data_IF_816944838846
#
_entry.id   IF_816944838846
#
_cell.length_a   1.000
_cell.length_b   1.000
_cell.length_c   1.000
_cell.angle_alpha   90.00
_cell.angle_beta   90.00
_cell.angle_gamma   90.00
#
_symmetry.space_group_name_H-M   'P 1'
#
loop_
_entity.id
_entity.type
_entity.pdbx_description
1 polymer ?
#
# COMPACT_ATOMS: atom_id res chain seq x y z
N UNK A 1 19.29 19.68 30.49
CA UNK A 1 19.10 20.65 29.29
C UNK A 1 19.34 19.33 28.19
N UNK A 2 18.38 17.75 28.36
CA UNK A 2 18.54 17.07 27.49
C UNK A 2 18.16 17.32 26.04
N UNK A 3 18.60 16.91 24.83
CA UNK A 3 18.63 17.37 23.60
C UNK A 3 17.49 16.39 23.04
N UNK A 4 15.90 16.81 23.24
CA UNK A 4 15.29 15.48 22.37
C UNK A 4 15.60 15.30 21.32
N UNK A 5 15.85 13.93 20.43
CA UNK A 5 16.18 13.46 19.16
C UNK A 5 15.18 13.47 18.50
N UNK A 6 14.62 14.74 17.79
CA UNK A 6 13.66 14.23 17.04
C UNK A 6 13.85 13.37 16.01
N UNK A 7 12.88 12.08 16.42
CA UNK A 7 12.78 10.90 15.78
C UNK A 7 12.43 11.58 14.14
N UNK A 8 12.94 11.27 13.31
CA UNK A 8 12.40 11.65 11.62
C UNK A 8 11.79 10.82 11.78
N UNK A 9 10.01 10.74 11.54
CA UNK A 9 9.44 9.87 11.15
C UNK A 9 10.03 9.41 9.65
N UNK A 10 10.50 8.12 9.90
CA UNK A 10 11.17 7.63 8.74
C UNK A 10 9.73 6.60 8.02
N UNK A 11 8.78 7.14 7.38
CA UNK A 11 8.25 6.52 6.90
C UNK A 11 8.03 5.33 6.35
N UNK A 12 8.90 4.04 7.09
CA UNK A 12 9.55 2.84 6.49
C UNK A 12 7.75 1.70 6.55
N UNK A 13 6.74 2.56 6.26
CA UNK A 13 5.15 1.60 5.37
C UNK A 13 5.82 0.90 4.08
N UNK A 14 5.65 -0.11 3.69
CA UNK A 14 5.83 -0.25 2.75
C UNK A 14 5.34 0.46 1.61
N UNK A 15 5.76 1.33 0.69
CA UNK A 15 5.53 2.31 -0.26
C UNK A 15 4.54 1.58 -1.41
N UNK A 16 4.75 0.40 -1.15
CA UNK A 16 3.18 -0.11 -2.11
C UNK A 16 1.96 -0.60 -1.56
N UNK A 17 1.77 -0.16 -0.52
CA UNK A 17 -0.01 -0.05 0.01
C UNK A 17 -0.73 0.90 0.02
N UNK A 18 -1.76 1.00 -1.18
CA UNK A 18 -2.72 2.17 -0.97
C UNK A 18 -3.56 1.62 -0.60
N UNK A 19 -4.68 2.58 0.00
CA UNK A 19 -6.18 2.40 0.53
C UNK A 19 -6.96 2.63 -0.26
N UNK A 20 -8.15 1.73 -0.61
CA UNK A 20 -8.45 2.12 -2.45
C UNK A 20 -9.87 0.65 -2.43
N UNK A 21 -10.67 1.12 -3.29
CA UNK A 21 -11.86 0.01 -3.52
C UNK A 21 -10.83 -0.82 -4.68
N UNK A 22 -11.60 -2.22 -4.44
CA UNK A 22 -11.60 -3.23 -5.23
C UNK A 22 -12.15 -3.25 -6.25
N UNK A 23 -12.20 -3.64 -7.55
CA UNK A 23 -13.59 -3.58 -8.81
C UNK A 23 -14.13 -5.13 -8.47
N UNK A 24 -13.66 -5.94 -8.07
CA UNK A 24 -14.11 -7.33 -8.12
C UNK A 24 -15.29 -7.08 -6.96
N UNK A 25 -14.55 -7.00 -5.72
CA UNK A 25 -15.31 -7.48 -4.46
C UNK A 25 -15.76 -6.04 -3.86
N UNK A 26 -15.68 -4.97 -4.27
CA UNK A 26 -16.64 -3.14 -3.83
C UNK A 26 -15.89 -3.07 -2.14
N UNK A 27 -14.61 -3.69 -2.06
CA UNK A 27 -14.38 -3.90 -0.54
C UNK A 27 -13.51 -3.06 -0.21
N UNK A 28 -13.22 -1.67 0.62
CA UNK A 28 -12.18 -0.61 0.93
C UNK A 28 -11.38 -1.16 1.94
N UNK A 29 -10.07 -0.95 1.47
CA UNK A 29 -9.16 -2.00 1.88
C UNK A 29 -7.93 -1.48 1.70
N UNK A 30 -6.65 -1.76 2.33
CA UNK A 30 -5.21 -1.82 1.85
C UNK A 30 -5.33 -2.86 0.83
N UNK A 31 -4.76 -2.18 -0.54
CA UNK A 31 -4.24 -2.60 -1.68
C UNK A 31 -2.98 -2.69 -2.01
N UNK A 32 -2.34 -4.19 -1.83
CA UNK A 32 -0.87 -4.12 -2.13
C UNK A 32 -0.66 -3.81 -3.62
N UNK A 33 0.15 -3.16 -3.58
CA UNK A 33 0.78 -2.36 -4.85
C UNK A 33 1.96 -3.48 -5.53
N UNK A 34 1.84 -4.66 -6.22
CA UNK A 34 3.08 -5.80 -6.75
C UNK A 34 3.09 -5.41 -8.38
N UNK A 35 4.55 -4.66 -8.07
CA UNK A 35 5.05 -4.75 -9.16
C UNK A 35 6.46 -4.38 -9.57
N UNK A 36 6.86 -4.19 -10.37
CA UNK A 36 7.91 -3.23 -10.88
C UNK A 36 7.13 -1.78 -11.39
N UNK A 37 7.75 -0.20 -11.22
CA UNK A 37 7.26 1.18 -11.89
C UNK A 37 6.90 0.71 -13.44
N UNK A 38 5.82 0.63 -13.62
CA UNK A 38 5.43 0.72 -14.89
C UNK A 38 4.25 -0.81 -15.21
N UNK A 39 4.68 -1.51 -14.21
CA UNK A 39 4.17 -3.12 -14.55
C UNK A 39 3.06 -2.69 -13.49
N UNK A 40 2.81 -2.19 -12.40
CA UNK A 40 1.64 -2.10 -11.77
C UNK A 40 0.72 -2.77 -11.01
N UNK A 41 0.44 -3.92 -10.00
CA UNK A 41 -0.55 -5.08 -10.48
C UNK A 41 -0.70 -4.31 -8.82
N UNK A 42 -2.31 -4.01 -8.82
CA UNK A 42 -2.88 -3.73 -7.47
C UNK A 42 -3.19 -5.49 -7.44
N UNK A 43 -3.35 -5.97 -5.85
CA UNK A 43 -3.43 -7.00 -5.06
C UNK A 43 -4.75 -6.84 -4.29
N UNK A 44 -6.12 -6.92 -3.71
CA UNK A 44 -6.83 -6.87 -3.06
C UNK A 44 -6.69 -8.10 -2.12
N UNK A 45 -6.21 -8.16 -0.63
CA UNK A 45 -6.36 -9.05 0.06
C UNK A 45 -7.76 -9.58 0.29
N UNK A 46 -8.78 -9.30 -0.29
CA UNK A 46 -9.92 -9.42 0.44
C UNK A 46 -10.26 -10.36 -0.58
N UNK A 47 -10.31 -10.41 -1.62
CA UNK A 47 -10.91 -11.41 -2.53
C UNK A 47 -9.30 -11.79 -2.88
N UNK A 48 -8.17 -12.14 -3.06
CA UNK A 48 -7.17 -11.83 -3.23
C UNK A 48 -6.60 -12.17 -4.93
N UNK A 49 -7.41 -11.30 -5.87
CA UNK A 49 -7.54 -10.87 -6.89
C UNK A 49 -6.60 -9.56 -7.22
N UNK A 50 -5.84 -9.96 -8.79
CA UNK A 50 -4.32 -9.04 -8.91
C UNK A 50 -5.39 -8.47 -9.98
N UNK A 51 -5.42 -6.86 -10.22
CA UNK A 51 -5.59 -5.97 -11.36
C UNK A 51 -4.75 -5.57 -11.82
N UNK A 52 -4.67 -4.61 -12.87
CA UNK A 52 -3.45 -3.64 -13.41
C UNK A 52 -4.37 -2.59 -12.75
N UNK A 53 -3.35 -1.74 -12.55
CA UNK A 53 -3.47 -0.27 -12.26
C UNK A 53 -3.63 0.53 -12.84
#
# INVERSE_FOLDING_TARGET
MGRRKTQKIVKSGPKNATTGMCPECKTIGRIFIIGQVGQERAKCPACNQIFDL
#
